data_IF_110380025647
#
_entry.id   IF_110380025647
#
_cell.length_a   1.000
_cell.length_b   1.000
_cell.length_c   1.000
_cell.angle_alpha   90.00
_cell.angle_beta   90.00
_cell.angle_gamma   90.00
#
_symmetry.space_group_name_H-M   'P 1'
#
loop_
_entity.id
_entity.type
_entity.pdbx_description
1 polymer ?
#
# COMPACT_ATOMS: atom_id res chain seq x y z
N UNK A 1 1.50 4.75 3.71
CA UNK A 1 2.60 4.96 2.94
C UNK A 1 3.13 5.82 2.14
N UNK A 2 2.12 5.93 1.35
CA UNK A 2 2.93 7.01 0.09
C UNK A 2 2.56 8.70 0.61
N UNK A 3 1.67 9.02 1.36
CA UNK A 3 1.66 10.51 2.51
C UNK A 3 2.62 10.33 3.24
N UNK A 4 3.03 9.65 4.32
CA UNK A 4 4.03 9.61 5.06
C UNK A 4 5.18 10.15 4.70
N UNK A 5 5.19 9.23 2.68
CA UNK A 5 6.65 9.63 2.71
C UNK A 5 7.11 10.58 1.46
N UNK A 6 5.82 11.46 1.13
CA UNK A 6 5.69 12.00 0.44
C UNK A 6 6.21 13.49 1.53
N UNK A 7 5.70 13.74 2.72
CA UNK A 7 5.68 14.67 3.83
C UNK A 7 6.95 14.95 4.44
N UNK A 8 7.47 13.26 4.45
CA UNK A 8 8.69 12.88 5.14
C UNK A 8 10.19 13.73 4.03
N UNK A 9 9.92 13.40 3.14
CA UNK A 9 11.21 13.50 1.75
C UNK A 9 11.56 14.53 1.24
N UNK A 10 9.99 14.88 0.82
CA UNK A 10 9.49 16.15 -0.45
C UNK A 10 9.66 15.78 -1.95
N UNK A 11 9.79 14.48 -1.55
CA UNK A 11 10.30 13.85 -2.98
C UNK A 11 8.72 13.88 -3.72
N UNK A 12 8.90 13.41 -5.48
CA UNK A 12 7.63 13.12 -5.78
C UNK A 12 7.49 11.78 -5.36
N UNK A 13 6.15 10.85 -5.40
CA UNK A 13 5.57 9.77 -5.06
C UNK A 13 4.77 9.38 -5.80
N UNK A 14 4.94 8.78 -6.65
CA UNK A 14 4.35 7.87 -8.04
C UNK A 14 3.46 6.44 -7.68
N UNK A 15 1.98 6.69 -7.49
CA UNK A 15 0.68 5.40 -6.87
C UNK A 15 0.34 5.24 -8.17
N UNK A 16 0.13 4.13 -8.70
CA UNK A 16 -0.37 3.52 -10.08
C UNK A 16 -1.74 2.71 -9.43
N UNK A 17 -2.55 3.27 -9.19
CA UNK A 17 -4.04 2.82 -8.73
C UNK A 17 -4.99 1.50 -10.11
N UNK A 18 -4.50 0.91 -10.41
CA UNK A 18 -5.25 0.47 -11.25
C UNK A 18 -6.75 -0.32 -11.12
N UNK A 19 -6.97 -0.27 -9.54
CA UNK A 19 -7.80 -0.96 -8.75
C UNK A 19 -9.34 0.17 -8.92
N UNK A 20 -8.56 1.41 -8.25
CA UNK A 20 -9.27 2.51 -7.83
C UNK A 20 -9.41 3.76 -8.04
N UNK A 21 -10.10 4.29 -8.53
CA UNK A 21 -10.14 5.84 -8.82
C UNK A 21 -9.23 6.67 -7.89
N UNK A 22 -8.39 7.55 -8.53
CA UNK A 22 -7.20 8.64 -7.84
C UNK A 22 -8.51 9.27 -6.56
N UNK A 23 -9.36 9.62 -7.41
CA UNK A 23 -10.38 10.24 -6.02
C UNK A 23 -10.82 9.34 -4.79
N UNK A 24 -10.99 8.38 -4.97
CA UNK A 24 -11.41 7.49 -3.57
C UNK A 24 -9.79 7.40 -2.59
N UNK A 25 -8.61 7.56 -3.34
CA UNK A 25 -7.24 7.74 -2.55
C UNK A 25 -7.57 8.89 -1.99
N UNK A 26 -8.01 9.59 -2.54
CA UNK A 26 -7.59 11.13 -2.06
C UNK A 26 -8.33 11.20 -0.86
N UNK A 27 -9.65 11.01 -1.28
CA UNK A 27 -10.94 11.16 -0.27
C UNK A 27 -10.23 10.35 0.96
N UNK A 28 -9.78 9.09 0.79
CA UNK A 28 -9.37 8.25 1.79
C UNK A 28 -7.95 8.65 2.86
N UNK A 29 -7.25 9.55 2.01
CA UNK A 29 -5.99 10.05 2.64
C UNK A 29 -6.87 11.08 3.32
N UNK A 30 -7.74 12.01 2.75
CA UNK A 30 -8.61 13.14 3.51
C UNK A 30 -9.43 12.72 4.78
N UNK A 31 -9.45 11.74 4.86
CA UNK A 31 -10.00 10.81 6.09
C UNK A 31 -8.86 10.71 6.53
N UNK A 32 -7.66 10.13 6.62
CA UNK A 32 -7.45 9.52 7.47
C UNK A 32 -5.52 11.04 7.87
N UNK A 33 -6.25 11.90 7.41
CA UNK A 33 -5.90 13.10 8.13
C UNK A 33 -6.42 14.27 8.61
N UNK A 34 -8.00 14.26 8.42
CA UNK A 34 -8.54 14.78 8.57
C UNK A 34 -9.33 14.45 10.62
N UNK A 35 -8.90 13.06 10.38
CA UNK A 35 -9.97 11.98 11.19
C UNK A 35 -11.18 12.09 11.16
N UNK A 36 -11.95 12.16 9.85
CA UNK A 36 -13.17 12.33 9.45
C UNK A 36 -13.96 10.77 9.06
N UNK A 37 -15.13 10.59 9.52
CA UNK A 37 -15.79 9.72 8.94
C UNK A 37 -15.91 9.47 7.37
N UNK A 38 -15.06 8.38 6.82
CA UNK A 38 -15.09 8.17 5.43
C UNK A 38 -16.93 8.09 4.90
N UNK A 39 -17.91 7.46 5.32
CA UNK A 39 -19.19 7.55 5.51
C UNK A 39 -19.95 9.09 5.08
N UNK A 40 -19.32 10.01 6.06
CA UNK A 40 -19.59 11.65 6.43
C UNK A 40 -19.00 11.93 5.07
N UNK A 41 -17.98 11.71 4.50
CA UNK A 41 -17.17 12.16 3.53
C UNK A 41 -17.77 11.72 1.73
N UNK A 42 -18.13 10.55 1.98
CA UNK A 42 -19.13 9.73 0.65
C UNK A 42 -20.64 10.64 0.63
N UNK A 43 -20.99 10.74 1.33
CA UNK A 43 -22.23 11.36 1.77
C UNK A 43 -22.17 13.15 1.34
N UNK A 44 -21.71 13.49 2.02
CA UNK A 44 -21.46 14.87 1.77
C UNK A 44 -21.93 15.47 3.13
N UNK A 45 -22.49 14.46 4.12
CA UNK A 45 -22.98 15.08 5.38
C UNK A 45 -22.05 15.55 6.23
N UNK A 46 -21.38 16.54 6.25
CA UNK A 46 -20.18 17.26 7.05
C UNK A 46 -21.12 17.96 7.57
N UNK A 47 -20.00 18.25 9.00
CA UNK A 47 -20.33 19.34 10.14
C UNK A 47 -19.37 20.43 10.13
N UNK A 48 -19.81 21.57 10.87
CA UNK A 48 -18.94 22.29 11.09
C UNK A 48 -17.27 22.08 11.28
N UNK A 49 -17.18 21.41 12.29
CA UNK A 49 -15.97 20.69 12.88
C UNK A 49 -15.26 19.87 11.42
N UNK A 50 -15.89 19.21 10.79
CA UNK A 50 -15.63 18.09 10.02
C UNK A 50 -15.10 19.24 8.37
N UNK A 51 -16.05 20.51 8.32
CA UNK A 51 -15.55 21.59 7.06
C UNK A 51 -14.11 22.14 7.44
N UNK A 52 -14.08 22.24 8.74
CA UNK A 52 -12.52 22.76 8.88
C UNK A 52 -11.13 21.92 8.85
N UNK A 53 -11.86 20.74 9.35
CA UNK A 53 -10.94 19.19 9.08
C UNK A 53 -10.25 18.95 8.19
N UNK A 54 -11.26 19.08 7.09
CA UNK A 54 -11.48 18.32 6.29
C UNK A 54 -10.57 19.84 5.08
N UNK A 55 -10.58 21.30 5.19
CA UNK A 55 -9.87 22.03 4.71
C UNK A 55 -8.15 21.99 5.27
N UNK A 56 -8.13 22.21 6.15
CA UNK A 56 -6.53 22.16 6.87
C UNK A 56 -5.87 20.10 6.02
N UNK A 57 -7.09 19.01 5.98
CA UNK A 57 -6.44 17.81 5.43
C UNK A 57 -6.41 18.36 3.76
N UNK A 58 -6.88 18.92 3.23
CA UNK A 58 -6.58 19.41 1.32
C UNK A 58 -5.23 20.26 1.75
N UNK A 59 -5.30 21.36 2.42
CA UNK A 59 -4.04 22.13 2.89
C UNK A 59 -2.46 21.36 2.59
N UNK A 60 -2.78 20.40 3.70
CA UNK A 60 -1.62 19.60 3.82
C UNK A 60 -1.28 18.84 2.10
N UNK A 61 -2.58 17.81 1.59
CA UNK A 61 -2.24 17.13 0.93
C UNK A 61 -1.66 18.07 -1.03
N UNK A 62 -1.91 19.23 -0.96
CA UNK A 62 -1.38 20.35 -1.80
C UNK A 62 0.12 20.77 -2.11
N UNK A 63 0.30 20.71 -0.07
CA UNK A 63 1.66 20.94 0.03
C UNK A 63 2.95 19.63 -0.68
N UNK A 64 2.04 18.35 -0.60
CA UNK A 64 2.60 17.14 -1.16
C UNK A 64 2.43 17.35 -2.54
N UNK A 65 3.92 16.21 -3.25
CA UNK A 65 4.18 16.16 -4.47
C UNK A 65 3.74 14.24 -4.87
N UNK A 66 2.60 14.45 -4.53
CA UNK A 66 1.56 12.82 -5.12
C UNK A 66 1.31 12.86 -6.45
N UNK A 67 1.48 12.00 -7.54
CA UNK A 67 1.16 12.08 -8.79
C UNK A 67 0.25 10.27 -8.76
N UNK A 68 -0.74 10.70 -9.03
CA UNK A 68 -1.94 9.43 -9.37
C UNK A 68 -1.62 8.45 -10.73
N UNK A 69 -1.85 7.69 -11.26
CA UNK A 69 -2.26 7.32 -12.22
C UNK A 69 -3.10 6.18 -12.18
N UNK A 70 -4.57 6.42 -12.33
CA UNK A 70 -5.59 5.24 -12.13
C UNK A 70 -6.38 4.62 -13.46
N UNK A 71 -5.35 5.09 -14.75
CA UNK A 71 -6.09 4.62 -16.15
C UNK A 71 -4.97 3.23 -16.03
N UNK A 72 -6.44 1.57 -16.43
CA UNK A 72 -6.17 0.87 -16.84
C UNK A 72 -5.47 0.41 -17.90
N UNK A 73 -4.68 -0.76 -17.98
CA UNK A 73 -4.19 -1.02 -19.23
C UNK A 73 -2.61 -0.36 -19.34
N UNK A 74 -2.32 -0.80 -18.24
CA UNK A 74 -0.79 0.16 -17.90
C UNK A 74 0.65 -1.53 -18.10
N UNK A 75 1.00 -0.99 -19.07
CA UNK A 75 1.98 -1.92 -19.10
C UNK A 75 3.56 -1.74 -18.28
N UNK A 76 4.26 -2.28 -17.69
CA UNK A 76 5.60 -1.99 -17.25
C UNK A 76 6.79 -0.64 -17.60
N UNK A 77 6.73 -0.66 -18.69
CA UNK A 77 7.54 -0.20 -19.78
C UNK A 77 6.89 1.49 -19.52
N UNK A 78 5.72 1.25 -19.76
CA UNK A 78 4.77 2.68 -19.45
C UNK A 78 4.90 3.08 -17.92
N UNK A 79 4.72 2.52 -17.03
CA UNK A 79 5.21 2.98 -15.33
C UNK A 79 6.47 3.30 -15.35
N UNK A 80 7.56 2.62 -16.30
CA UNK A 80 9.19 2.95 -16.33
C UNK A 80 9.32 4.14 -17.03
N UNK A 81 8.42 4.79 -17.27
CA UNK A 81 8.50 6.40 -18.21
C UNK A 81 7.98 7.20 -17.81
N UNK A 82 6.61 6.82 -16.77
CA UNK A 82 6.33 8.04 -15.96
C UNK A 82 7.41 8.14 -14.94
N UNK A 83 7.45 7.28 -14.60
CA UNK A 83 8.48 7.10 -13.17
C UNK A 83 9.77 7.93 -13.31
N UNK A 84 10.54 7.77 -14.19
CA UNK A 84 11.77 8.14 -15.05
C UNK A 84 11.65 10.02 -15.55
N UNK A 85 10.17 10.14 -16.25
CA UNK A 85 9.40 11.88 -15.68
C UNK A 85 9.73 12.40 -15.04
N UNK A 86 9.12 11.83 -13.14
CA UNK A 86 9.03 12.17 -12.31
C UNK A 86 10.50 12.47 -11.47
N UNK A 87 10.76 11.60 -11.59
CA UNK A 87 12.47 11.27 -11.51
C UNK A 87 13.20 12.46 -11.71
N UNK A 88 13.02 13.43 -12.96
CA UNK A 88 13.83 14.37 -13.52
C UNK A 88 13.00 15.38 -12.97
N UNK A 89 12.03 15.68 -12.33
CA UNK A 89 11.07 16.85 -11.81
C UNK A 89 11.32 17.22 -9.78
N UNK A 90 11.41 18.32 -9.89
CA UNK A 90 11.52 18.85 -8.50
C UNK A 90 12.64 17.99 -7.88
N UNK A 91 12.32 17.54 -6.82
CA UNK A 91 13.18 16.99 -5.81
C UNK A 91 13.42 15.27 -5.94
N UNK A 92 13.13 15.10 -7.18
CA UNK A 92 13.57 13.43 -7.81
C UNK A 92 11.94 12.91 -7.27
N UNK A 93 12.40 11.45 -7.57
CA UNK A 93 11.26 10.53 -6.88
C UNK A 93 11.65 9.72 -6.15
N UNK A 94 10.48 9.67 -4.90
CA UNK A 94 11.11 8.97 -4.28
C UNK A 94 10.34 7.52 -3.18
N UNK A 95 9.66 7.21 -3.68
CA UNK A 95 8.16 6.21 -3.71
C UNK A 95 7.90 5.81 -5.22
N UNK A 96 7.30 4.80 -5.35
CA UNK A 96 6.86 3.89 -6.39
C UNK A 96 5.53 3.20 -6.10
N UNK A 97 4.52 3.29 -5.87
CA UNK A 97 3.44 1.94 -5.01
C UNK A 97 2.48 1.94 -6.35
N UNK A 98 2.43 0.62 -6.29
CA UNK A 98 1.00 -0.23 -7.72
C UNK A 98 0.31 -0.98 -7.13
N UNK A 99 -1.33 -0.80 -7.00
CA UNK A 99 -2.23 -1.03 -6.81
C UNK A 99 -2.90 -1.76 -8.19
N UNK A 100 -3.18 -2.99 -8.19
CA UNK A 100 -2.01 -3.90 -7.89
C UNK A 100 -1.37 -4.74 -8.96
N UNK A 101 -0.03 -5.45 -8.69
CA UNK A 101 0.46 -6.30 -9.53
C UNK A 101 -0.18 -7.08 -10.99
N UNK A 102 -1.24 -8.03 -10.39
CA UNK A 102 -1.87 -8.49 -11.47
C UNK A 102 -2.68 -7.67 -12.58
N UNK A 103 -3.17 -6.46 -12.05
CA UNK A 103 -3.30 -5.16 -13.07
C UNK A 103 -2.78 -4.84 -13.92
N UNK A 104 -1.60 -4.71 -14.14
CA UNK A 104 -0.83 -4.55 -14.65
C UNK A 104 -0.46 -5.74 -16.19
N UNK A 105 -0.42 -4.98 -17.17
CA UNK A 105 -0.66 -5.51 -19.03
C UNK A 105 0.74 -6.20 -19.14
N UNK A 106 0.70 -7.67 -19.58
CA UNK A 106 1.80 -8.29 -19.81
C UNK A 106 2.05 -7.60 -21.52
N UNK A 107 3.13 -7.46 -22.12
CA UNK A 107 3.52 -7.78 -23.20
C UNK A 107 3.08 -9.18 -24.07
N UNK A 108 2.80 -8.76 -24.73
CA UNK A 108 1.66 -9.77 -25.56
C UNK A 108 2.70 -11.01 -25.84
N UNK A 109 3.77 -11.60 -25.37
CA UNK A 109 4.85 -12.69 -25.51
C UNK A 109 3.98 -13.82 -24.87
N UNK A 110 3.49 -14.08 -23.71
CA UNK A 110 2.92 -14.63 -23.03
C UNK A 110 1.28 -15.14 -22.46
N UNK A 111 1.13 -14.44 -23.96
CA UNK A 111 -0.40 -15.15 -24.25
C UNK A 111 -0.60 -16.30 -23.50
N UNK A 112 -1.37 -16.40 -22.48
CA UNK A 112 -1.60 -18.08 -21.69
C UNK A 112 -1.48 -18.80 -20.75
N UNK A 113 0.06 -17.96 -19.71
CA UNK A 113 0.68 -18.19 -18.67
C UNK A 113 0.50 -16.94 -17.53
N UNK A 114 -0.70 -17.19 -16.97
CA UNK A 114 -0.66 -15.98 -16.14
C UNK A 114 0.57 -16.00 -15.06
N UNK A 115 1.17 -16.71 -14.99
CA UNK A 115 2.50 -16.92 -13.88
C UNK A 115 3.77 -16.32 -14.38
N UNK A 116 3.53 -16.37 -16.02
CA UNK A 116 4.97 -16.20 -17.10
C UNK A 116 4.75 -14.72 -16.53
N UNK A 117 3.63 -14.15 -16.73
CA UNK A 117 3.15 -12.80 -17.16
C UNK A 117 3.40 -12.11 -15.38
N UNK A 118 3.23 -12.64 -15.02
CA UNK A 118 3.66 -11.96 -13.54
C UNK A 118 5.00 -12.30 -13.14
N UNK A 119 5.97 -12.96 -13.58
CA UNK A 119 7.50 -13.09 -13.46
C UNK A 119 8.09 -12.22 -14.03
N UNK A 120 7.53 -11.87 -15.47
CA UNK A 120 7.84 -10.95 -16.38
C UNK A 120 7.63 -9.55 -16.04
N UNK A 121 6.43 -9.10 -15.27
CA UNK A 121 6.14 -7.63 -14.61
C UNK A 121 7.19 -7.88 -13.18
N UNK A 122 6.98 -8.78 -12.20
CA UNK A 122 7.96 -8.70 -11.13
C UNK A 122 9.25 -8.28 -11.46
N UNK A 123 10.06 -8.97 -12.59
CA UNK A 123 11.23 -8.58 -12.98
C UNK A 123 11.60 -7.13 -13.16
N UNK A 124 10.50 -6.97 -14.25
CA UNK A 124 10.35 -5.59 -14.78
C UNK A 124 10.54 -4.06 -13.59
N UNK A 125 9.54 -4.86 -12.51
CA UNK A 125 9.54 -3.69 -11.54
C UNK A 125 10.61 -3.56 -10.77
N UNK A 126 11.22 -4.93 -10.41
CA UNK A 126 12.63 -4.79 -9.81
C UNK A 126 13.62 -4.78 -10.59
N UNK A 127 14.05 -4.44 -11.85
CA UNK A 127 15.37 -3.83 -12.56
C UNK A 127 14.09 -2.53 -12.92
N UNK A 128 13.25 -1.75 -12.78
CA UNK A 128 13.14 -0.79 -12.64
C UNK A 128 13.34 0.13 -11.22
N UNK A 129 13.03 -0.85 -9.99
CA UNK A 129 13.61 0.35 -8.70
C UNK A 129 15.29 0.26 -8.31
N UNK A 130 15.95 -0.90 -9.20
CA UNK A 130 17.82 -0.78 -9.35
C UNK A 130 17.66 0.66 -10.17
N UNK A 131 17.37 0.88 -11.53
CA UNK A 131 17.63 1.47 -12.68
C UNK A 131 17.23 3.07 -11.77
N UNK A 132 16.37 3.26 -11.20
CA UNK A 132 16.09 4.63 -10.51
C UNK A 132 16.54 4.82 -9.33
N UNK A 133 16.95 4.20 -8.61
CA UNK A 133 16.97 3.67 -7.23
C UNK A 133 16.29 4.79 -6.36
N UNK A 134 15.29 3.99 -7.02
CA UNK A 134 13.72 4.20 -5.83
C UNK A 134 13.32 3.20 -5.57
N UNK A 135 12.80 2.98 -4.00
CA UNK A 135 11.77 2.03 -3.37
C UNK A 135 10.49 1.80 -4.56
N UNK A 136 9.87 0.75 -4.60
CA UNK A 136 9.05 0.04 -5.32
C UNK A 136 8.20 -0.47 -4.35
N UNK A 137 6.93 -0.75 -4.15
CA UNK A 137 6.06 -1.46 -3.48
C UNK A 137 4.33 -1.40 -4.47
N UNK A 138 4.57 -2.91 -4.74
CA UNK A 138 3.58 -3.24 -5.54
C UNK A 138 2.77 -4.71 -4.35
N UNK A 139 1.42 -4.19 -4.72
CA UNK A 139 0.74 -4.80 -3.47
C UNK A 139 0.04 -5.93 -4.75
N UNK A 140 0.13 -7.14 -3.92
CA UNK A 140 -0.31 -8.67 -5.01
C UNK A 140 -1.09 -8.85 -3.85
N UNK A 141 -1.90 -9.88 -4.97
CA UNK A 141 -3.40 -10.39 -3.83
C UNK A 141 -3.00 -11.91 -3.93
N UNK A 142 -3.43 -12.56 -2.77
CA UNK A 142 -3.40 -13.72 -2.26
C UNK A 142 -3.74 -14.25 -2.51
N UNK A 143 -3.93 -15.40 -2.96
CA UNK A 143 -4.23 -17.40 -2.91
C UNK A 143 -5.41 -17.32 -2.06
N UNK A 144 -6.93 -17.68 -3.17
CA UNK A 144 -7.65 -18.01 -1.85
C UNK A 144 -7.09 -19.14 -0.80
N UNK A 145 -6.43 -19.56 -0.71
CA UNK A 145 -5.66 -21.14 -0.31
C UNK A 145 -5.73 -20.77 1.38
N UNK A 146 -5.35 -19.19 1.62
CA UNK A 146 -5.21 -18.84 2.97
C UNK A 146 -6.32 -18.92 3.65
N UNK A 147 -7.93 -18.67 2.88
CA UNK A 147 -9.06 -18.89 3.49
C UNK A 147 -9.25 -20.63 4.17
N UNK A 148 -8.89 -21.42 3.75
CA UNK A 148 -8.78 -22.75 3.86
C UNK A 148 -8.03 -23.03 4.64
N UNK A 149 -7.50 -22.66 5.54
CA UNK A 149 -6.28 -22.99 6.80
C UNK A 149 -7.37 -22.37 7.63
N UNK A 150 -7.04 -23.17 8.74
CA UNK A 150 -7.55 -23.20 9.91
C UNK A 150 -6.76 -21.49 10.87
N UNK A 151 -5.80 -21.20 10.53
CA UNK A 151 -5.27 -19.94 11.20
C UNK A 151 -5.34 -19.12 10.07
N UNK A 152 -5.68 -18.89 8.72
CA UNK A 152 -5.98 -17.74 7.98
C UNK A 152 -5.01 -17.30 7.85
N UNK A 153 -3.67 -17.50 8.14
CA UNK A 153 -2.18 -16.34 8.29
C UNK A 153 -1.55 -16.48 6.99
N UNK A 154 -0.98 -15.43 6.35
CA UNK A 154 -0.86 -15.54 5.13
C UNK A 154 0.87 -15.90 5.28
N UNK A 155 1.07 -16.61 4.51
CA UNK A 155 2.88 -18.09 3.87
C UNK A 155 3.20 -17.15 2.49
N UNK A 156 4.51 -17.24 2.20
CA UNK A 156 5.12 -16.95 1.06
C UNK A 156 4.57 -17.91 0.38
N UNK A 157 4.03 -19.41 0.08
CA UNK A 157 3.25 -19.90 -0.83
C UNK A 157 2.19 -19.58 -0.71
N UNK A 158 1.65 -18.65 -0.45
CA UNK A 158 0.36 -17.69 -0.89
C UNK A 158 0.20 -16.62 -1.81
N UNK A 159 1.73 -16.33 -2.18
CA UNK A 159 1.83 -15.84 -3.51
C UNK A 159 2.48 -17.02 -4.52
N UNK A 160 1.55 -17.36 -5.02
CA UNK A 160 1.16 -19.23 -5.55
C UNK A 160 1.60 -18.73 -6.74
N UNK A 161 0.93 -17.52 -7.51
CA UNK A 161 1.03 -17.89 -9.38
C UNK A 161 2.45 -16.86 -9.38
N UNK A 162 3.15 -16.75 -8.32
CA UNK A 162 4.36 -15.29 -8.76
C UNK A 162 5.81 -16.25 -7.51
N UNK A 163 6.12 -17.61 -7.82
CA UNK A 163 7.23 -17.72 -7.20
C UNK A 163 8.77 -17.31 -7.52
N UNK A 164 8.21 -15.98 -8.87
CA UNK A 164 9.44 -15.10 -8.70
C UNK A 164 9.30 -13.53 -8.14
N UNK A 165 8.06 -13.38 -7.88
CA UNK A 165 7.87 -12.25 -6.82
C UNK A 165 8.40 -12.39 -5.25
N UNK A 166 8.12 -13.95 -4.97
CA UNK A 166 9.54 -14.08 -4.08
C UNK A 166 10.94 -13.76 -4.29
N UNK A 167 11.09 -14.13 -5.02
CA UNK A 167 13.09 -14.45 -5.44
C UNK A 167 13.30 -12.69 -5.25
N UNK A 168 12.25 -12.03 -6.76
CA UNK A 168 12.97 -10.46 -6.92
C UNK A 168 12.70 -9.50 -5.94
N UNK A 169 11.60 -9.69 -4.59
CA UNK A 169 11.82 -9.01 -3.73
C UNK A 169 12.54 -8.66 -2.49
N UNK A 170 12.90 -7.82 -2.34
CA UNK A 170 13.47 -7.64 -1.10
C UNK A 170 13.00 -8.00 0.16
N UNK A 171 11.80 -7.22 0.13
CA UNK A 171 10.93 -7.67 1.39
C UNK A 171 9.40 -8.13 0.94
N UNK A 172 8.87 -9.25 1.86
CA UNK A 172 7.88 -9.50 1.24
C UNK A 172 7.16 -9.31 2.90
N UNK A 173 6.00 -8.84 2.86
CA UNK A 173 5.21 -8.26 3.64
C UNK A 173 3.58 -8.73 3.79
N UNK A 174 2.70 -8.98 4.76
CA UNK A 174 1.13 -8.92 4.44
C UNK A 174 0.77 -8.83 5.42
N UNK A 175 -0.78 -8.54 5.55
CA UNK A 175 -1.59 -7.74 6.45
C UNK A 175 -2.61 -9.17 6.61
N UNK A 176 -2.84 -9.35 7.70
CA UNK A 176 -3.55 -9.99 8.17
C UNK A 176 -4.29 -9.67 9.51
N UNK A 177 -5.87 -10.39 9.12
CA UNK A 177 -6.84 -9.69 10.34
C UNK A 177 -6.87 -11.00 10.97
N UNK A 178 -5.83 -11.00 12.55
CA UNK A 178 -6.50 -12.24 13.61
C UNK A 178 -8.13 -12.48 13.88
N UNK A 179 -8.26 -13.86 14.11
CA UNK A 179 -9.71 -13.66 14.38
C UNK A 179 -9.79 -13.68 15.84
N UNK A 180 -9.89 -12.54 16.67
CA UNK A 180 -10.08 -12.32 17.81
C UNK A 180 -11.40 -11.68 18.04
N UNK A 181 -11.95 -11.83 18.93
CA UNK A 181 -13.18 -11.22 19.27
C UNK A 181 -13.33 -9.58 19.26
N UNK A 182 -13.36 -8.68 18.68
CA UNK A 182 -13.27 -7.34 18.94
C UNK A 182 -14.87 -7.24 19.11
N UNK A 183 -15.14 -6.22 20.23
CA UNK A 183 -16.44 -4.79 20.50
C UNK A 183 -16.98 -4.73 19.36
N UNK A 184 -18.14 -5.22 19.03
CA UNK A 184 -18.87 -4.86 18.05
C UNK A 184 -19.21 -2.97 18.02
N UNK A 185 -18.34 -2.73 16.87
CA UNK A 185 -18.29 -1.05 16.92
C UNK A 185 -17.80 -0.34 15.94
N UNK A 186 -18.07 0.56 15.16
CA UNK A 186 -17.00 0.82 13.74
C UNK A 186 -16.31 2.25 14.43
N UNK A 187 -15.98 2.39 15.96
CA UNK A 187 -15.45 3.33 16.57
C UNK A 187 -14.38 2.86 17.16
N UNK A 188 -14.15 1.38 17.53
CA UNK A 188 -13.14 0.27 17.70
C UNK A 188 -12.26 -0.19 17.26
N UNK A 189 -10.68 0.36 17.26
CA UNK A 189 -9.59 -0.11 15.95
C UNK A 189 -9.91 -1.76 15.69
N UNK A 190 -9.69 -2.08 14.89
CA UNK A 190 -9.22 -3.53 14.51
C UNK A 190 -7.83 -3.92 14.88
N UNK A 191 -7.58 -5.00 15.33
CA UNK A 191 -5.97 -5.87 15.37
C UNK A 191 -5.78 -6.11 14.06
N UNK A 192 -4.93 -5.92 13.92
CA UNK A 192 -4.34 -6.63 11.94
C UNK A 192 -2.87 -6.42 12.50
N UNK A 193 -2.36 -7.52 12.01
CA UNK A 193 -0.81 -7.33 12.01
C UNK A 193 -0.32 -7.66 10.66
N UNK A 194 1.14 -6.86 10.53
CA UNK A 194 1.80 -6.56 9.88
C UNK A 194 2.95 -7.98 9.89
N UNK A 195 2.94 -8.97 8.47
CA UNK A 195 3.83 -10.20 8.83
C UNK A 195 4.66 -9.95 7.66
N UNK A 196 6.00 -9.82 8.32
CA UNK A 196 7.26 -9.69 7.45
C UNK A 196 7.45 -11.07 7.40
N UNK A 197 7.18 -11.52 5.92
CA UNK A 197 7.64 -12.98 5.40
C UNK A 197 8.65 -13.14 5.26
N UNK A 198 9.34 -12.53 3.93
CA UNK A 198 10.60 -12.45 3.80
C UNK A 198 11.13 -11.19 4.15
N UNK A 199 12.94 -11.12 4.47
CA UNK A 199 13.55 -9.63 4.55
C UNK A 199 14.75 -10.15 4.18
N UNK A 200 15.44 -9.56 3.10
CA UNK A 200 17.15 -10.39 2.43
C UNK A 200 17.37 -9.72 3.47
N UNK A 201 17.98 -8.55 4.05
CA UNK A 201 19.03 -7.33 4.95
C UNK A 201 18.53 -7.62 6.27
N UNK A 202 17.41 -8.65 6.57
CA UNK A 202 17.13 -8.27 7.93
C UNK A 202 16.21 -9.72 9.20
N UNK A 203 15.34 -9.76 9.58
CA UNK A 203 14.82 -10.84 10.32
C UNK A 203 13.26 -10.54 9.61
N UNK A 204 12.88 -11.62 9.62
CA UNK A 204 11.44 -11.62 9.69
C UNK A 204 10.62 -11.55 11.01
N UNK A 205 9.48 -10.62 11.01
CA UNK A 205 8.96 -10.42 12.43
C UNK A 205 7.28 -9.92 11.96
N UNK A 206 6.89 -10.19 13.33
CA UNK A 206 5.26 -9.74 13.28
C UNK A 206 4.75 -8.33 13.76
N UNK A 207 4.36 -7.20 13.31
CA UNK A 207 4.41 -6.47 13.81
C UNK A 207 2.74 -5.81 13.88
N UNK A 208 2.37 -5.52 15.09
CA UNK A 208 0.95 -5.72 15.60
C UNK A 208 0.66 -3.94 16.07
N UNK A 209 -0.75 -4.10 15.16
CA UNK A 209 -1.09 -2.77 14.84
C UNK A 209 -2.45 -2.64 14.64
N UNK A 210 -3.11 -1.27 14.94
CA UNK A 210 -4.77 -1.71 15.41
C UNK A 210 -5.26 -0.49 13.89
N UNK A 211 -6.32 -1.22 13.28
CA UNK A 211 -6.95 -0.25 12.07
C UNK A 211 -8.21 0.29 11.99
N UNK A 212 -8.04 1.73 12.52
CA UNK A 212 -9.23 2.37 12.32
C UNK A 212 -10.52 2.27 10.84
N UNK A 213 -11.30 1.38 10.83
CA UNK A 213 -12.05 1.80 10.24
C UNK A 213 -12.99 2.27 9.03
N UNK A 214 -13.79 3.68 10.03
CA UNK A 214 -13.96 4.88 10.20
C UNK A 214 -13.21 5.83 9.21
N UNK A 215 -11.64 5.89 9.48
CA UNK A 215 -10.50 6.90 8.97
C UNK A 215 -9.42 6.44 8.09
N UNK A 216 -10.08 5.07 7.60
CA UNK A 216 -9.04 4.22 7.25
C UNK A 216 -7.38 4.39 7.62
N UNK A 217 -7.22 4.93 9.12
CA UNK A 217 -5.94 5.38 9.53
C UNK A 217 -5.23 3.74 10.10
N UNK A 218 -4.11 3.53 10.07
CA UNK A 218 -3.34 2.79 10.60
C UNK A 218 -2.75 3.04 12.00
N UNK A 219 -3.18 2.68 13.23
CA UNK A 219 -2.32 2.92 14.42
C UNK A 219 -1.09 2.10 15.18
N UNK A 220 0.31 2.80 15.32
CA UNK A 220 0.72 1.74 16.32
C UNK A 220 0.75 1.07 17.53
N UNK A 221 1.04 -0.16 18.12
CA UNK A 221 0.53 -0.36 19.38
C UNK A 221 2.14 -0.17 19.99
N UNK A 222 2.22 1.24 20.82
CA UNK A 222 3.18 1.51 21.86
C UNK A 222 3.56 -0.25 23.08
N UNK A 223 4.09 -0.49 22.47
CA UNK A 223 4.61 -1.32 23.74
C UNK A 223 5.19 -0.56 24.70
N UNK A 224 4.57 -0.86 26.28
CA UNK A 224 4.96 0.22 27.66
C UNK A 224 6.20 -1.25 27.28
N UNK A 225 7.58 -0.64 27.31
CA UNK A 225 8.46 -1.12 28.23
C UNK A 225 8.15 -1.33 29.65
N UNK A 226 8.20 -2.47 30.18
CA UNK A 226 7.35 -2.94 31.22
C UNK A 226 8.66 -2.78 31.97
N UNK A 227 8.60 -1.61 33.03
CA UNK A 227 9.46 -1.40 34.05
C UNK A 227 9.72 -2.56 34.58
N UNK A 228 10.87 -2.82 34.75
CA UNK A 228 11.72 -4.02 35.31
C UNK A 228 11.34 -3.67 37.26
N UNK A 229 10.13 -4.42 37.40
CA UNK A 229 10.38 -4.83 38.90
C UNK A 229 11.58 -5.63 39.64
N UNK A 230 12.34 -4.44 39.59
CA UNK A 230 13.01 -5.27 40.70
C UNK A 230 12.69 -6.91 42.11
#
# INVERSE_FOLDING_TARGET
MGLAAAKSTKKNIAIFSLEMPAEQLIMRMISSLGQIDNKKLSTGKLENDDWKRFNEAISILADTNIFFHDAGGVTPSEIKAKCRRLATQGEGLGLVIIDYLQLIDSSSRYSGSRQQEVSEISRALKTMALELEVPVIALSQLSRSVEKREDKKPVLSDLRESGSIEQDADIVAALHAPDVEVPVGDEVPNPIQLIILKHRNGPTKTIDLLFKKKTSTFLSIRKENGASAN
#
